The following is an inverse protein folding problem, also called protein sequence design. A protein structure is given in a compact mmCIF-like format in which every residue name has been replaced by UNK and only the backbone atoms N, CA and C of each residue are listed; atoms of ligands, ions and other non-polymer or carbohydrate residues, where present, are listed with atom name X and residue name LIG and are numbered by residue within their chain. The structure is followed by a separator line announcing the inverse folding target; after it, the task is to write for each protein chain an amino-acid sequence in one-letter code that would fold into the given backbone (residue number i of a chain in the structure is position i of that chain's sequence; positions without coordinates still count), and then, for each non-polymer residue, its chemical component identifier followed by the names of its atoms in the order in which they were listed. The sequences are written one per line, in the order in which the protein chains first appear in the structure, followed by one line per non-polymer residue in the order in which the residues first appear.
data_IF_109717725110
#
_entry.id   IF_109717725110
#
_cell.length_a   1.000
_cell.length_b   1.000
_cell.length_c   1.000
_cell.angle_alpha   90.00
_cell.angle_beta   90.00
_cell.angle_gamma   90.00
#
_symmetry.space_group_name_H-M   'P 1'
#
loop_
_entity.id
_entity.type
_entity.pdbx_description
1 polymer ?
#
# COMPACT_ATOMS: atom_id res chain seq x y z
N UNK A 1 -6.65 17.73 -12.76
CA UNK A 1 -6.55 17.07 -11.75
C UNK A 1 -6.35 18.49 -9.86
N UNK A 2 -6.41 18.64 -8.97
CA UNK A 2 -6.74 18.99 -8.08
C UNK A 2 -5.15 18.28 -7.07
N UNK A 3 -4.11 19.27 -7.08
CA UNK A 3 -3.17 19.16 -5.86
C UNK A 3 -3.18 19.40 -4.91
N UNK A 4 -3.24 18.78 -4.23
CA UNK A 4 -2.97 18.87 -2.62
C UNK A 4 -2.37 18.27 -1.84
N UNK A 5 -2.21 19.05 -0.59
CA UNK A 5 -1.37 18.73 0.19
C UNK A 5 -1.35 17.85 1.31
N UNK A 6 -0.79 16.25 1.37
CA UNK A 6 -0.92 15.50 2.60
C UNK A 6 -0.78 15.64 3.80
N UNK A 7 -0.86 15.92 5.12
CA UNK A 7 -0.70 15.66 6.22
C UNK A 7 -0.87 14.19 6.75
N UNK A 8 0.28 13.47 7.13
CA UNK A 8 0.24 12.27 7.75
C UNK A 8 1.00 12.36 9.13
N UNK A 9 0.56 11.57 9.62
CA UNK A 9 0.84 11.00 11.22
C UNK A 9 2.63 10.03 10.62
N UNK A 10 3.36 10.74 11.86
CA UNK A 10 4.30 9.43 11.77
C UNK A 10 4.47 8.58 11.91
N UNK A 11 3.39 8.03 12.87
CA UNK A 11 3.24 6.90 12.82
C UNK A 11 2.45 5.91 11.97
N UNK A 12 2.11 6.02 11.46
CA UNK A 12 0.91 5.19 10.46
C UNK A 12 1.82 4.95 9.41
N UNK A 13 1.82 3.43 9.16
CA UNK A 13 2.24 2.40 8.57
C UNK A 13 2.96 3.19 6.52
N UNK A 14 1.75 3.99 6.42
CA UNK A 14 2.14 4.73 4.88
C UNK A 14 3.17 5.78 4.96
N UNK A 15 3.46 6.46 6.08
CA UNK A 15 4.58 6.98 6.40
C UNK A 15 5.99 6.74 6.01
N UNK A 16 6.49 5.74 6.30
CA UNK A 16 7.50 4.65 5.72
C UNK A 16 7.20 5.22 3.51
N UNK A 17 6.12 4.46 2.98
CA UNK A 17 5.76 4.61 1.58
C UNK A 17 5.61 6.08 1.23
N UNK A 18 5.06 7.25 1.64
CA UNK A 18 4.18 8.45 1.12
C UNK A 18 5.47 9.48 2.32
N UNK A 19 5.89 9.53 3.07
CA UNK A 19 6.29 10.56 3.71
C UNK A 19 7.57 11.24 3.26
N UNK A 20 8.08 11.17 2.32
CA UNK A 20 8.59 11.67 1.07
C UNK A 20 8.00 12.63 0.76
N UNK A 21 6.44 12.58 0.10
CA UNK A 21 5.49 13.54 -0.37
C UNK A 21 4.83 14.34 0.48
N UNK A 22 4.83 14.03 1.88
CA UNK A 22 3.32 14.07 2.91
C UNK A 22 4.56 14.71 3.69
N UNK A 23 3.54 16.06 4.45
CA UNK A 23 3.75 16.35 5.85
C UNK A 23 3.44 15.19 6.61
N UNK A 24 4.30 15.20 7.27
CA UNK A 24 4.82 14.17 8.33
C UNK A 24 4.69 15.03 9.86
N UNK A 25 3.41 14.80 10.69
CA UNK A 25 3.38 15.05 11.93
C UNK A 25 3.32 14.08 13.03
N UNK A 26 3.36 14.56 14.14
CA UNK A 26 3.17 14.08 15.05
C UNK A 26 1.66 14.06 15.98
N UNK A 27 0.81 13.34 16.06
CA UNK A 27 -0.24 14.15 16.17
C UNK A 27 -0.70 14.42 17.74
N UNK A 28 0.05 13.60 19.03
CA UNK A 28 0.68 13.79 20.00
C UNK A 28 0.90 15.21 19.91
N UNK A 29 1.29 16.16 19.22
CA UNK A 29 1.71 17.79 19.08
C UNK A 29 0.38 18.58 18.28
N UNK A 30 -0.16 19.30 19.54
CA UNK A 30 -1.07 20.06 18.49
C UNK A 30 -0.46 20.93 18.05
N UNK A 31 0.21 21.88 18.86
CA UNK A 31 1.15 22.87 17.84
C UNK A 31 1.74 22.47 16.63
N UNK A 32 2.39 21.58 16.24
CA UNK A 32 2.93 21.02 15.07
C UNK A 32 1.57 20.58 14.13
N UNK A 33 0.42 20.14 14.28
CA UNK A 33 -0.56 19.73 13.78
C UNK A 33 -0.73 21.17 13.14
N UNK A 34 -1.16 22.03 13.98
CA UNK A 34 -1.66 23.32 13.48
C UNK A 34 -0.62 23.66 12.56
N UNK A 35 0.64 23.83 12.63
CA UNK A 35 1.68 24.49 11.90
C UNK A 35 1.71 24.01 10.65
N UNK A 36 1.76 22.67 10.72
CA UNK A 36 1.19 21.91 9.13
C UNK A 36 0.27 22.25 8.35
N UNK A 37 -1.09 21.99 9.36
CA UNK A 37 -2.29 22.84 8.16
C UNK A 37 -1.93 24.16 8.04
N UNK A 38 -1.23 25.18 8.72
CA UNK A 38 -1.12 26.40 8.13
C UNK A 38 -0.01 26.50 6.84
N UNK A 39 0.69 25.33 6.77
CA UNK A 39 1.81 25.53 6.14
C UNK A 39 1.17 24.42 4.55
N UNK A 40 0.31 23.66 4.85
CA UNK A 40 -0.20 23.37 4.03
C UNK A 40 -1.38 24.17 2.94
N UNK A 41 -1.90 25.32 3.54
CA UNK A 41 -2.76 26.30 3.60
C UNK A 41 -1.79 27.16 2.46
N UNK A 42 -0.73 27.78 3.04
CA UNK A 42 0.03 28.58 2.60
C UNK A 42 1.40 27.94 1.65
N UNK A 43 1.05 26.80 1.20
CA UNK A 43 2.12 25.65 0.31
C UNK A 43 1.56 26.35 -1.22
N UNK A 44 3.18 26.74 -2.10
CA UNK A 44 3.17 27.16 -3.22
C UNK A 44 2.27 26.34 -4.29
N UNK A 45 1.61 26.64 -4.92
CA UNK A 45 1.30 25.85 -5.82
C UNK A 45 2.37 25.07 -6.60
N UNK A 46 3.59 25.31 -7.29
CA UNK A 46 4.35 24.56 -7.71
C UNK A 46 4.63 23.68 -6.77
N UNK A 47 5.09 23.43 -5.77
CA UNK A 47 5.61 22.72 -4.32
C UNK A 47 4.51 21.18 -3.88
N UNK A 48 3.57 22.43 -4.29
CA UNK A 48 1.75 20.77 -4.05
C UNK A 48 1.80 20.41 -5.27
N UNK A 49 2.26 21.10 -6.50
CA UNK A 49 2.07 20.01 -7.69
C UNK A 49 3.39 18.20 -7.63
N UNK A 50 4.37 19.02 -7.45
CA UNK A 50 5.55 18.41 -7.11
C UNK A 50 5.65 17.46 -6.15
N UNK A 51 5.23 17.74 -5.24
CA UNK A 51 4.49 16.61 -4.16
C UNK A 51 3.63 15.66 -4.05
N UNK A 52 2.51 15.80 -4.67
CA UNK A 52 1.79 15.38 -5.84
C UNK A 52 2.19 14.47 -6.33
N UNK A 53 3.04 14.60 -7.20
CA UNK A 53 3.19 13.72 -8.83
C UNK A 53 4.09 12.54 -7.85
N UNK A 54 4.95 13.26 -6.57
CA UNK A 54 5.93 12.30 -6.12
C UNK A 54 4.47 10.81 -5.43
N UNK A 55 3.79 11.54 -4.55
CA UNK A 55 2.85 10.61 -4.00
C UNK A 55 2.28 9.39 -5.02
N UNK A 56 1.36 10.45 -5.90
CA UNK A 56 0.54 9.46 -6.95
C UNK A 56 2.03 8.43 -8.14
N UNK A 57 3.09 8.65 -7.97
CA UNK A 57 3.77 8.01 -9.10
C UNK A 57 3.69 6.20 -7.30
N UNK A 58 4.37 7.21 -6.65
CA UNK A 58 4.63 5.89 -5.34
C UNK A 58 2.93 5.32 -5.02
N UNK A 59 1.93 5.60 -5.45
CA UNK A 59 0.67 4.76 -5.38
C UNK A 59 0.36 4.04 -6.67
N UNK A 60 0.58 4.51 -7.92
CA UNK A 60 0.51 3.91 -8.75
C UNK A 60 1.23 2.30 -9.16
N UNK A 61 2.39 2.92 -8.60
CA UNK A 61 3.50 1.60 -8.09
C UNK A 61 3.14 0.45 -7.43
N UNK A 62 2.92 0.76 -6.40
CA UNK A 62 2.68 -0.22 -5.52
C UNK A 62 1.21 -0.79 -4.96
N UNK A 63 0.64 -0.63 -5.98
CA UNK A 63 -0.99 -1.49 -5.90
C UNK A 63 -1.00 -2.46 -5.22
N UNK A 64 -2.46 -2.74 -4.65
CA UNK A 64 -2.90 -3.52 -4.08
C UNK A 64 -2.89 -5.33 -4.57
N UNK A 65 -2.70 -4.85 -5.90
CA UNK A 65 -2.44 -5.96 -6.92
C UNK A 65 -1.75 -6.61 -7.15
N UNK A 66 0.08 -5.68 -6.55
CA UNK A 66 1.06 -5.74 -7.25
C UNK A 66 1.27 -6.64 -5.80
N UNK A 67 1.10 -6.01 -4.41
CA UNK A 67 1.24 -6.49 -3.35
C UNK A 67 0.66 -7.70 -3.03
N UNK A 68 -0.90 -8.60 -3.64
CA UNK A 68 -1.25 -9.48 -3.75
C UNK A 68 -0.58 -10.60 -4.40
N UNK A 69 0.25 -10.29 -5.39
CA UNK A 69 0.83 -11.18 -6.47
C UNK A 69 2.27 -11.41 -5.67
N UNK A 70 3.00 -10.43 -5.06
CA UNK A 70 3.93 -10.63 -4.12
C UNK A 70 3.52 -11.85 -2.83
N UNK A 71 2.77 -11.20 -2.11
CA UNK A 71 2.10 -12.37 -1.07
C UNK A 71 1.88 -13.66 -1.91
N UNK A 72 1.27 -13.78 -2.72
CA UNK A 72 1.02 -15.61 -3.01
C UNK A 72 2.49 -16.28 -3.36
N UNK A 73 3.14 -15.56 -4.51
CA UNK A 73 4.15 -15.72 -4.40
C UNK A 73 5.20 -16.12 -3.10
N UNK A 74 5.19 -15.34 -2.81
CA UNK A 74 6.46 -15.97 -1.32
C UNK A 74 5.47 -17.05 -0.80
N UNK A 75 4.22 -17.23 -0.27
CA UNK A 75 3.68 -18.68 0.09
C UNK A 75 4.15 -19.62 -0.37
N UNK A 76 4.09 -19.52 -2.06
CA UNK A 76 4.61 -20.46 -2.64
C UNK A 76 5.82 -20.79 -2.87
N UNK A 77 6.96 -19.97 -2.41
CA UNK A 77 8.37 -20.04 -2.52
C UNK A 77 8.85 -20.77 -0.77
N UNK A 78 7.94 -20.47 0.42
CA UNK A 78 7.63 -20.73 1.59
C UNK A 78 7.24 -22.40 1.75
N UNK A 79 6.18 -22.73 0.54
CA UNK A 79 5.69 -24.13 0.37
C UNK A 79 7.06 -25.05 -0.36
N UNK A 80 7.40 -24.36 -1.82
CA UNK A 80 8.31 -25.54 -2.43
C UNK A 80 9.88 -25.45 -1.29
N UNK A 81 10.05 -24.66 -0.76
CA UNK A 81 11.67 -24.41 0.39
C UNK A 81 11.13 -25.49 1.44
N UNK A 82 9.81 -25.55 2.24
CA UNK A 82 9.55 -26.72 2.80
C UNK A 82 9.29 -28.46 2.28
N UNK A 83 9.06 -28.15 0.99
CA UNK A 83 9.40 -29.38 0.40
C UNK A 83 10.35 -30.44 0.44
N UNK A 84 11.34 -30.04 1.25
CA UNK A 84 12.87 -30.88 1.09
C UNK A 84 12.94 -31.66 3.10
N UNK A 85 12.03 -31.30 3.71
CA UNK A 85 12.38 -31.37 5.27
C UNK A 85 10.86 -32.04 5.84
N UNK A 86 9.77 -32.40 5.12
CA UNK A 86 8.47 -32.87 5.60
C UNK A 86 7.99 -34.46 5.61
N UNK A 87 7.41 -34.78 6.77
CA UNK A 87 7.37 -36.08 6.40
C UNK A 87 5.98 -36.66 5.94
N UNK A 88 5.79 -35.47 5.02
CA UNK A 88 4.03 -35.45 3.69
C UNK A 88 5.16 -35.54 2.28
N UNK A 89 6.33 -36.24 2.23
CA UNK A 89 6.44 -36.25 0.75
C UNK A 89 6.04 -37.09 -0.22
N UNK A 90 4.46 -37.01 -0.05
CA UNK A 90 3.84 -37.95 -1.10
C UNK A 90 2.37 -37.43 -1.27
N UNK A 91 1.69 -36.11 -0.99
CA UNK A 91 0.42 -36.06 -0.72
C UNK A 91 0.40 -34.95 -2.41
N UNK A 92 0.17 -36.13 -3.38
CA UNK A 92 -0.33 -34.99 -4.47
C UNK A 92 -1.36 -34.69 -5.13
N UNK A 93 -2.30 -33.95 -4.17
CA UNK A 93 -3.25 -33.18 -4.07
C UNK A 93 -3.46 -31.91 -3.54
N UNK A 94 -2.28 -30.77 -3.09
CA UNK A 94 -2.65 -29.65 -3.30
C UNK A 94 -2.57 -28.84 -5.14
N UNK A 95 -4.07 -29.63 -6.13
CA UNK A 95 -3.98 -29.35 -7.34
C UNK A 95 -4.98 -27.94 -6.94
N UNK A 96 -4.23 -27.06 -7.46
CA UNK A 96 -4.71 -25.73 -8.25
C UNK A 96 -5.71 -24.89 -7.58
N UNK A 97 -5.61 -24.26 -6.96
CA UNK A 97 -5.72 -22.77 -7.06
C UNK A 97 -5.20 -21.81 -7.95
N UNK A 98 -4.81 -22.11 -8.80
CA UNK A 98 -4.31 -21.37 -10.17
C UNK A 98 -4.00 -19.52 -9.98
N UNK A 99 -3.06 -19.30 -9.73
CA UNK A 99 -2.90 -18.22 -9.46
C UNK A 99 -3.31 -17.00 -10.12
N UNK A 100 -4.42 -17.41 -11.31
CA UNK A 100 -5.23 -16.60 -11.80
C UNK A 100 -6.73 -16.80 -11.41
N UNK A 101 -6.83 -17.38 -10.45
CA UNK A 101 -8.46 -17.61 -9.66
C UNK A 101 -8.44 -16.89 -8.38
N UNK A 102 -7.37 -17.00 -7.35
CA UNK A 102 -6.99 -15.96 -6.50
C UNK A 102 -6.95 -14.40 -6.93
N UNK A 103 -6.47 -14.03 -8.14
CA UNK A 103 -6.59 -12.55 -8.43
C UNK A 103 -7.71 -12.00 -9.49
N UNK A 104 -7.88 -13.18 -10.21
CA UNK A 104 -9.23 -12.56 -10.77
C UNK A 104 -10.71 -12.44 -9.44
N UNK A 105 -10.34 -13.37 -8.32
CA UNK A 105 -11.45 -12.67 -7.55
C UNK A 105 -11.30 -11.71 -6.81
N UNK A 106 -9.83 -11.00 -6.52
CA UNK A 106 -9.44 -9.91 -6.30
C UNK A 106 -9.99 -9.16 -7.34
N UNK A 107 -9.46 -8.90 -8.22
CA UNK A 107 -10.14 -7.83 -9.36
C UNK A 107 -11.55 -8.04 -10.08
N UNK A 108 -12.07 -9.32 -9.07
CA UNK A 108 -13.77 -8.87 -9.14
C UNK A 108 -14.19 -7.95 -8.17
N UNK A 109 -13.76 -8.26 -7.00
CA UNK A 109 -13.85 -7.53 -5.76
C UNK A 109 -13.48 -5.37 -6.05
N UNK A 110 -12.63 -5.33 -6.90
CA UNK A 110 -12.72 -4.15 -7.36
C UNK A 110 -13.52 -3.71 -8.15
N UNK A 111 -14.02 -4.18 -8.81
CA UNK A 111 -15.41 -3.58 -9.54
C UNK A 111 -17.02 -3.46 -9.18
N UNK A 112 -16.94 -3.96 -7.67
CA UNK A 112 -17.93 -4.38 -6.59
C UNK A 112 -18.32 -3.62 -5.70
N UNK A 113 -17.15 -2.62 -5.44
CA UNK A 113 -17.04 -2.08 -3.76
C UNK A 113 -16.09 -0.58 -3.67
N UNK A 114 -16.90 -0.04 -4.00
CA UNK A 114 -16.60 1.51 -3.14
C UNK A 114 -16.05 1.69 -2.19
N UNK A 115 -15.75 0.54 -1.53
CA UNK A 115 -14.84 0.84 -0.16
C UNK A 115 -13.48 1.27 -0.56
N UNK A 116 -12.74 1.70 -0.20
CA UNK A 116 -11.63 1.94 0.71
C UNK A 116 -11.11 0.99 1.54
N UNK A 117 -10.31 -0.31 0.97
CA UNK A 117 -9.52 -0.81 2.53
C UNK A 117 -8.23 -0.15 3.23
N UNK A 118 -8.71 0.49 3.87
CA UNK A 118 -7.52 0.74 4.68
C UNK A 118 -6.97 -0.30 5.63
N UNK A 119 -6.15 -0.85 5.13
CA UNK A 119 -4.90 -1.39 5.68
C UNK A 119 -3.82 -0.85 6.25
N UNK A 120 -3.99 -1.10 7.56
CA UNK A 120 -2.39 0.04 8.83
C UNK A 120 -1.08 -0.23 8.32
#
# INVERSE_FOLDING_TARGET
KKSGVLILSEFAGAAQALGAGALLVNPYNTDETATAIHDALNMPKKEREERFEYMSNHINTHTAQAWAEKFVSSLKYALDANCDVGPFSGMEEAKDLAHRDVIASYKACERGSRQRLLVF
#
